data_IF_019559015608
#
_entry.id   IF_019559015608
#
_cell.length_a   1.000
_cell.length_b   1.000
_cell.length_c   1.000
_cell.angle_alpha   90.00
_cell.angle_beta   90.00
_cell.angle_gamma   90.00
#
_symmetry.space_group_name_H-M   'P 1'
#
loop_
_entity.id
_entity.type
_entity.pdbx_description
1 polymer ?
#
# COMPACT_ATOMS: atom_id res chain seq x y z
N UNK A 1 -9.90 -16.02 16.75
CA UNK A 1 -8.73 -15.13 16.77
C UNK A 1 -7.32 -15.29 15.74
N UNK A 2 -6.83 -14.42 16.09
CA UNK A 2 -5.70 -14.61 14.95
C UNK A 2 -3.96 -14.42 15.49
N UNK A 3 -3.60 -14.57 15.31
CA UNK A 3 -2.13 -15.09 16.28
C UNK A 3 -0.63 -14.87 15.37
N UNK A 4 0.54 -14.71 15.70
CA UNK A 4 1.21 -14.51 14.46
C UNK A 4 2.38 -15.94 15.07
N UNK A 5 2.87 -16.58 14.51
CA UNK A 5 4.15 -17.79 14.65
C UNK A 5 5.01 -17.87 15.80
N UNK A 6 5.49 -17.68 16.73
CA UNK A 6 6.49 -17.57 17.42
C UNK A 6 7.99 -17.76 16.38
N UNK A 7 7.95 -19.46 15.78
CA UNK A 7 9.09 -19.77 14.86
C UNK A 7 9.81 -18.71 14.54
N UNK A 8 8.39 -17.90 13.78
CA UNK A 8 8.80 -17.29 12.46
C UNK A 8 9.15 -15.32 12.22
N UNK A 9 8.04 -15.50 13.16
CA UNK A 9 7.75 -13.46 13.52
C UNK A 9 7.27 -13.15 12.59
N UNK A 10 6.80 -13.51 11.11
CA UNK A 10 6.19 -12.23 10.54
C UNK A 10 5.75 -10.76 10.81
N UNK A 11 6.52 -10.08 10.08
CA UNK A 11 6.49 -8.23 9.57
C UNK A 11 5.90 -8.03 8.61
N UNK A 12 5.17 -7.04 8.87
CA UNK A 12 4.45 -5.72 8.09
C UNK A 12 5.16 -5.75 6.63
N UNK A 13 4.58 -6.48 5.45
CA UNK A 13 4.88 -6.24 4.35
C UNK A 13 5.84 -7.10 3.66
N UNK A 14 5.85 -8.65 4.83
CA UNK A 14 6.61 -9.75 3.88
C UNK A 14 5.28 -10.22 3.85
N UNK A 15 5.31 -11.71 2.28
CA UNK A 15 4.61 -12.43 2.18
C UNK A 15 4.11 -13.33 3.30
N UNK A 16 2.95 -13.64 3.88
CA UNK A 16 2.12 -14.18 4.64
C UNK A 16 1.74 -15.53 4.70
N UNK A 17 0.95 -16.41 5.08
CA UNK A 17 0.12 -17.58 5.16
C UNK A 17 -0.01 -17.76 6.39
N UNK A 18 -1.73 -18.17 6.28
CA UNK A 18 -2.23 -18.48 7.97
C UNK A 18 -2.53 -19.85 7.31
N UNK A 19 -2.39 -20.44 8.73
CA UNK A 19 -2.69 -21.70 9.01
C UNK A 19 -3.84 -22.03 10.37
N UNK A 20 -5.42 -22.50 9.89
CA UNK A 20 -5.99 -22.98 10.66
C UNK A 20 -5.78 -24.30 11.91
N UNK A 21 -5.32 -23.39 12.82
CA UNK A 21 -5.33 -24.61 14.00
C UNK A 21 -6.22 -25.29 14.68
N UNK A 22 -6.08 -26.13 15.12
CA UNK A 22 -7.24 -27.14 16.15
C UNK A 22 -7.19 -26.21 16.94
N UNK A 23 -8.34 -25.85 17.42
CA UNK A 23 -8.75 -25.14 18.54
C UNK A 23 -8.07 -23.43 19.15
N UNK A 24 -7.15 -22.88 18.33
CA UNK A 24 -6.35 -21.65 18.49
C UNK A 24 -6.60 -20.71 17.36
N UNK A 25 -7.20 -21.05 16.54
CA UNK A 25 -7.59 -20.16 15.32
C UNK A 25 -6.44 -20.09 14.54
N UNK A 26 -6.15 -19.20 13.81
CA UNK A 26 -5.45 -18.72 12.60
C UNK A 26 -4.47 -18.74 13.09
N UNK A 27 -3.21 -19.43 12.96
CA UNK A 27 -2.02 -19.10 13.29
C UNK A 27 -0.99 -18.48 11.71
N UNK A 28 -0.34 -17.14 11.45
CA UNK A 28 0.24 -16.62 10.34
C UNK A 28 1.12 -17.06 10.62
N UNK A 29 2.12 -17.80 10.03
CA UNK A 29 3.75 -17.49 9.40
C UNK A 29 3.93 -16.74 8.03
N UNK A 30 5.34 -16.56 7.77
CA UNK A 30 6.27 -16.43 6.47
C UNK A 30 5.94 -17.26 5.82
N UNK A 31 5.49 -16.73 4.23
CA UNK A 31 5.55 -17.82 3.50
C UNK A 31 6.78 -18.80 3.32
N UNK A 32 7.62 -18.45 3.72
CA UNK A 32 9.32 -18.81 3.50
C UNK A 32 9.34 -19.61 4.79
N UNK A 33 8.55 -19.63 5.67
CA UNK A 33 8.74 -20.33 6.76
C UNK A 33 9.32 -21.78 6.81
N UNK A 34 10.84 -22.13 7.19
CA UNK A 34 10.76 -23.62 7.15
C UNK A 34 10.05 -24.78 7.95
N UNK A 35 9.68 -24.00 9.16
CA UNK A 35 8.57 -25.35 9.71
C UNK A 35 6.97 -25.49 9.19
N UNK A 36 6.83 -24.74 8.15
CA UNK A 36 5.29 -25.31 7.19
C UNK A 36 5.17 -26.51 6.85
N UNK A 37 6.60 -27.10 6.13
CA UNK A 37 6.11 -28.58 5.76
C UNK A 37 6.02 -29.20 6.64
N UNK A 38 6.18 -29.41 8.34
CA UNK A 38 6.13 -30.40 9.62
C UNK A 38 4.83 -30.55 9.78
N UNK A 39 3.70 -29.21 9.22
CA UNK A 39 2.62 -28.93 9.91
C UNK A 39 1.86 -30.19 8.93
N UNK A 40 1.69 -31.44 9.59
CA UNK A 40 0.33 -32.45 8.77
C UNK A 40 -0.71 -31.58 8.59
N UNK A 41 -1.42 -31.40 7.66
CA UNK A 41 -2.52 -31.07 6.75
C UNK A 41 -2.35 -29.32 6.81
N UNK A 42 -0.88 -28.96 6.60
CA UNK A 42 -1.16 -27.68 6.30
C UNK A 42 -1.97 -27.23 4.77
N UNK A 43 -1.57 -27.66 4.09
CA UNK A 43 -2.40 -27.89 2.64
C UNK A 43 -3.93 -27.69 2.47
N UNK A 44 -4.60 -28.17 3.36
CA UNK A 44 -5.92 -28.70 3.77
C UNK A 44 -5.99 -27.55 4.63
N UNK A 45 -5.25 -27.20 5.33
CA UNK A 45 -5.84 -25.83 6.21
C UNK A 45 -5.19 -24.56 6.03
N UNK A 46 -4.78 -24.07 5.08
CA UNK A 46 -4.08 -23.29 4.65
C UNK A 46 -5.37 -21.84 4.32
N UNK A 47 -4.84 -21.06 4.90
CA UNK A 47 -5.67 -19.87 4.84
C UNK A 47 -4.99 -18.77 3.86
N UNK A 48 -5.43 -18.21 2.72
CA UNK A 48 -4.51 -16.74 2.19
C UNK A 48 -4.76 -15.92 2.79
N UNK A 49 -3.53 -15.01 3.56
CA UNK A 49 -3.96 -13.93 4.25
C UNK A 49 -3.14 -13.11 4.30
N UNK A 50 -3.22 -11.54 4.41
CA UNK A 50 -2.54 -10.40 3.55
C UNK A 50 -2.60 -9.97 4.85
N UNK A 51 -1.60 -8.56 4.65
CA UNK A 51 -1.42 -7.67 6.03
C UNK A 51 -2.63 -6.84 5.25
N UNK A 52 -3.40 -6.99 6.54
CA UNK A 52 -3.98 -5.23 6.06
C UNK A 52 -2.65 -4.53 6.55
N UNK A 53 -3.02 -3.59 5.26
CA UNK A 53 -2.21 -2.59 5.12
C UNK A 53 -2.47 -1.41 6.42
N UNK A 54 -1.64 -1.65 7.34
CA UNK A 54 -1.70 -0.82 9.02
C UNK A 54 -2.70 0.76 8.28
N UNK A 55 -3.39 0.75 8.92
CA UNK A 55 -3.87 1.98 8.79
C UNK A 55 -3.51 3.07 8.68
N UNK A 56 -3.68 3.21 7.28
CA UNK A 56 -2.15 4.09 6.53
C UNK A 56 -2.61 5.56 7.06
N UNK A 57 -1.23 5.80 7.00
CA UNK A 57 -1.23 7.01 6.50
C UNK A 57 -1.47 8.10 5.52
N UNK A 58 -2.84 8.52 5.50
CA UNK A 58 -4.02 9.06 4.66
C UNK A 58 -3.10 10.19 4.22
N UNK A 59 -2.77 11.18 3.31
CA UNK A 59 -2.82 12.16 2.75
C UNK A 59 -3.58 12.87 1.73
N UNK A 60 -4.15 14.07 2.08
CA UNK A 60 -4.67 14.40 0.95
C UNK A 60 -3.72 15.75 0.35
N UNK A 61 -3.70 15.81 -0.88
CA UNK A 61 -2.86 16.82 -1.81
C UNK A 61 -3.48 17.55 -2.87
N UNK A 62 -3.19 18.93 -3.29
CA UNK A 62 -3.66 19.83 -4.51
C UNK A 62 -2.72 19.70 -5.18
N UNK A 63 -3.11 19.06 -6.55
CA UNK A 63 -2.04 18.90 -7.47
C UNK A 63 -2.44 19.34 -8.65
N UNK A 64 -1.69 20.78 -9.40
CA UNK A 64 -2.04 21.22 -10.67
C UNK A 64 -0.50 20.77 -11.75
N UNK A 65 -1.75 20.21 -12.58
CA UNK A 65 -0.36 19.43 -13.92
C UNK A 65 -0.67 20.08 -15.38
N UNK A 66 0.20 19.81 -16.23
CA UNK A 66 0.00 20.11 -17.41
C UNK A 66 -1.89 18.84 -18.27
N UNK A 67 -2.02 19.90 -19.40
CA UNK A 67 -2.79 19.35 -19.66
C UNK A 67 -2.57 18.18 -20.71
N UNK A 68 -2.46 16.64 -19.85
CA UNK A 68 -2.28 15.96 -20.69
C UNK A 68 -2.62 14.57 -20.08
N UNK A 69 -3.37 13.42 -20.70
CA UNK A 69 -3.98 12.81 -20.69
C UNK A 69 -3.89 11.66 -19.49
N UNK A 70 -2.65 11.48 -19.09
CA UNK A 70 -1.72 10.62 -18.38
C UNK A 70 -1.53 11.02 -16.98
N UNK A 71 -1.86 12.41 -16.44
CA UNK A 71 -1.44 12.73 -15.28
C UNK A 71 -1.75 11.69 -13.83
N UNK A 72 -3.30 11.61 -14.29
CA UNK A 72 -3.44 10.45 -13.24
C UNK A 72 -2.87 9.09 -13.36
N UNK A 73 -2.31 8.58 -14.07
CA UNK A 73 -1.45 7.07 -14.25
C UNK A 73 -0.17 7.42 -13.59
N UNK A 74 0.18 8.67 -14.08
CA UNK A 74 1.67 8.75 -13.66
C UNK A 74 1.89 9.40 -11.90
N UNK A 75 0.28 9.27 -11.44
CA UNK A 75 0.60 9.38 -10.21
C UNK A 75 0.59 8.64 -9.25
N UNK A 76 -0.38 7.77 -9.84
CA UNK A 76 -0.48 6.58 -9.36
C UNK A 76 0.30 5.48 -9.25
N UNK A 77 1.52 5.40 -10.60
CA UNK A 77 2.49 5.13 -10.75
C UNK A 77 3.63 5.48 -9.83
N UNK A 78 3.73 6.71 -9.82
CA UNK A 78 4.56 7.25 -8.64
C UNK A 78 4.53 6.87 -7.20
N UNK A 79 3.41 6.84 -6.71
CA UNK A 79 2.64 6.20 -5.61
C UNK A 79 3.01 4.88 -5.31
N UNK A 80 2.34 4.07 -5.96
CA UNK A 80 2.40 2.89 -6.17
C UNK A 80 4.02 2.33 -5.66
N UNK A 81 4.81 2.81 -6.83
CA UNK A 81 6.39 2.72 -6.77
C UNK A 81 7.15 2.59 -5.03
N UNK A 82 6.39 3.40 -4.37
CA UNK A 82 6.91 3.51 -2.97
C UNK A 82 6.02 2.72 -1.82
N UNK A 83 5.26 1.93 -2.17
CA UNK A 83 4.10 1.34 -1.41
C UNK A 83 3.23 1.92 -1.16
N UNK A 84 3.00 3.06 -1.70
CA UNK A 84 1.52 3.75 -1.39
C UNK A 84 0.77 3.28 -2.47
N UNK A 85 -0.57 3.75 -2.09
CA UNK A 85 -1.84 3.51 -3.03
C UNK A 85 -2.89 4.71 -3.38
N UNK A 86 -3.06 5.24 -4.50
CA UNK A 86 -4.05 6.29 -4.72
C UNK A 86 -5.44 5.80 -4.26
N UNK A 87 -6.04 6.22 -3.56
CA UNK A 87 -7.25 5.76 -2.85
C UNK A 87 -8.69 6.72 -3.71
N UNK A 88 -8.18 8.28 -3.85
CA UNK A 88 -9.11 9.20 -4.52
C UNK A 88 -8.76 9.87 -5.34
N UNK A 89 -8.95 10.03 -6.38
CA UNK A 89 -8.38 11.42 -7.18
C UNK A 89 -9.47 12.00 -8.12
N UNK A 90 -9.50 13.14 -7.93
CA UNK A 90 -10.18 14.45 -8.75
C UNK A 90 -9.64 15.25 -9.41
N UNK A 91 -9.86 15.11 -10.80
CA UNK A 91 -9.11 15.95 -11.51
C UNK A 91 -10.24 16.86 -12.60
N UNK A 92 -10.21 18.47 -12.15
CA UNK A 92 -11.09 19.34 -12.61
C UNK A 92 -10.01 20.19 -13.72
N UNK A 93 -10.75 20.18 -15.48
CA UNK A 93 -9.97 20.62 -16.19
C UNK A 93 -10.21 22.51 -15.89
N UNK A 94 -9.39 22.97 -15.80
CA UNK A 94 -9.58 24.86 -15.76
C UNK A 94 -8.67 25.26 -17.03
N UNK A 95 -9.04 26.36 -17.19
CA UNK A 95 -8.89 27.47 -18.51
C UNK A 95 -7.39 27.20 -18.81
N UNK A 96 -6.45 26.83 -17.74
CA UNK A 96 -4.59 27.08 -18.28
C UNK A 96 -3.97 25.41 -17.63
N UNK A 97 -4.85 24.98 -16.87
CA UNK A 97 -4.07 23.41 -16.30
C UNK A 97 -5.50 23.01 -15.84
N UNK A 98 -4.80 20.98 -15.51
CA UNK A 98 -5.20 20.14 -14.39
C UNK A 98 -5.19 20.46 -13.52
N UNK A 99 -6.41 20.41 -12.54
CA UNK A 99 -5.99 20.64 -10.92
C UNK A 99 -7.05 19.92 -10.45
N UNK A 100 -6.61 19.33 -9.56
CA UNK A 100 -7.17 18.36 -8.42
C UNK A 100 -7.08 18.02 -7.20
N UNK A 101 -7.64 17.37 -6.17
CA UNK A 101 -7.87 17.14 -4.81
C UNK A 101 -7.28 15.09 -5.54
N UNK A 102 -6.42 15.23 -4.54
CA UNK A 102 -6.26 13.51 -4.96
C UNK A 102 -5.72 13.35 -3.18
N UNK A 103 -6.42 11.94 -3.23
CA UNK A 103 -5.96 11.52 -1.45
C UNK A 103 -4.94 10.15 -1.70
N UNK A 104 -4.15 9.93 -0.81
CA UNK A 104 -3.26 8.91 -1.12
C UNK A 104 -2.68 8.27 0.32
N UNK A 105 -2.82 6.94 0.51
CA UNK A 105 -2.80 6.01 1.49
C UNK A 105 -1.16 5.13 1.14
N UNK A 106 -0.82 5.42 2.52
CA UNK A 106 0.61 4.86 2.55
C UNK A 106 1.50 3.86 4.44
N UNK A 107 1.94 3.08 3.69
CA UNK A 107 2.23 2.52 4.94
C UNK A 107 2.87 2.66 6.16
N UNK A 108 3.57 3.89 5.43
CA UNK A 108 4.36 4.88 6.93
C UNK A 108 4.24 6.18 6.41
N UNK A 109 5.22 7.12 7.39
CA UNK A 109 5.52 8.22 7.43
C UNK A 109 6.63 8.07 6.31
N UNK A 110 7.43 7.41 6.45
CA UNK A 110 9.01 7.50 5.92
C UNK A 110 8.28 7.41 3.97
N UNK A 111 7.80 6.11 3.74
CA UNK A 111 6.89 6.12 1.93
C UNK A 111 6.53 6.48 2.08
N UNK A 112 5.52 7.91 2.43
CA UNK A 112 5.37 9.02 2.05
C UNK A 112 5.88 9.99 2.04
N UNK A 113 6.81 10.40 2.79
CA UNK A 113 8.26 11.69 2.28
C UNK A 113 8.67 11.07 0.95
N UNK A 114 9.00 9.07 0.93
CA UNK A 114 9.53 8.73 -0.10
C UNK A 114 8.81 9.12 -1.52
N UNK A 115 7.51 9.32 -1.81
CA UNK A 115 6.59 8.94 -2.38
C UNK A 115 6.36 10.69 -2.80
N UNK A 116 6.60 11.57 -1.85
CA UNK A 116 6.20 12.97 -2.20
C UNK A 116 7.43 13.88 -2.80
N UNK A 117 8.60 13.05 -2.80
CA UNK A 117 9.99 13.98 -3.09
C UNK A 117 10.02 13.36 -4.52
N UNK A 118 9.39 12.63 -4.50
CA UNK A 118 9.42 11.56 -6.50
C UNK A 118 8.21 11.89 -7.17
N UNK A 119 7.16 12.19 -6.16
CA UNK A 119 5.75 13.39 -6.98
C UNK A 119 6.49 14.43 -7.58
N UNK A 120 6.82 15.22 -6.99
CA UNK A 120 7.63 16.16 -7.31
C UNK A 120 8.57 16.45 -8.68
N UNK A 121 8.87 15.09 -8.70
CA UNK A 121 9.32 15.02 -10.15
C UNK A 121 8.58 13.85 -11.10
N UNK A 122 7.26 13.95 -11.59
CA UNK A 122 6.16 13.56 -12.27
C UNK A 122 6.63 15.36 -13.59
N UNK A 123 6.91 14.37 -14.76
CA UNK A 123 7.00 15.52 -15.48
C UNK A 123 6.04 16.00 -16.14
N UNK A 124 4.26 15.96 -15.69
CA UNK A 124 3.10 16.37 -16.10
C UNK A 124 2.92 17.41 -14.45
N UNK A 125 3.44 16.64 -13.93
CA UNK A 125 3.07 17.61 -12.55
C UNK A 125 3.86 19.66 -12.54
N UNK A 126 2.94 20.45 -12.81
CA UNK A 126 3.34 21.67 -12.27
C UNK A 126 3.79 22.13 -10.60
N UNK A 127 3.03 21.50 -10.06
CA UNK A 127 2.82 21.61 -8.39
C UNK A 127 2.10 20.85 -7.76
N UNK A 128 2.39 20.55 -6.89
CA UNK A 128 1.81 19.60 -5.64
C UNK A 128 2.10 20.71 -4.22
N UNK A 129 0.86 20.42 -3.56
CA UNK A 129 0.93 21.24 -2.09
C UNK A 129 -0.43 19.86 -1.53
N UNK A 130 0.66 19.80 0.12
CA UNK A 130 -0.01 19.03 0.82
C UNK A 130 -1.74 20.21 1.73
N UNK A 131 -2.67 19.30 2.00
CA UNK A 131 -3.70 19.46 2.25
C UNK A 131 -3.79 19.02 3.98
N UNK A 132 -3.23 19.79 4.57
CA UNK A 132 -3.08 18.94 5.96
C UNK A 132 -4.79 19.04 6.46
#
# INVERSE_FOLDING_TARGET
MVRFAACCKPAVGERIVGYVSRGRGIIVHRASCKNLPAIREFDERRVEVDWETAPGLTRRYHVTGKRVLDLFSEIENAVRKHGGRLVEGRLEDGAESLSGNFTMAYPSAEDARTAERNLKHVPSILKITRLD
#
